data_IF_706147015766
#
_entry.id   IF_706147015766
#
_cell.length_a   1.000
_cell.length_b   1.000
_cell.length_c   1.000
_cell.angle_alpha   90.00
_cell.angle_beta   90.00
_cell.angle_gamma   90.00
#
_symmetry.space_group_name_H-M   'P 1'
#
loop_
_entity.id
_entity.type
_entity.pdbx_description
1 polymer ?
#
# COMPACT_ATOMS: atom_id res chain seq x y z
N UNK A 1 -12.83 -14.29 -4.66
CA UNK A 1 -13.03 -13.54 -3.60
C UNK A 1 -12.60 -11.99 -4.63
N UNK A 2 -13.23 -11.33 -3.99
CA UNK A 2 -12.80 -9.76 -4.86
C UNK A 2 -12.18 -8.78 -4.26
N UNK A 3 -10.93 -8.11 -4.35
CA UNK A 3 -10.45 -6.94 -3.41
C UNK A 3 -10.35 -5.28 -4.04
N UNK A 4 -10.66 -4.48 -3.87
CA UNK A 4 -10.20 -3.06 -4.62
C UNK A 4 -8.90 -3.15 -4.41
N UNK A 5 -8.29 -2.35 -4.98
CA UNK A 5 -6.61 -2.00 -5.58
C UNK A 5 -6.74 -0.63 -5.74
N UNK A 6 -7.45 -0.16 -7.07
CA UNK A 6 -7.65 1.51 -7.34
C UNK A 6 -9.00 1.55 -7.60
N UNK A 7 -9.43 2.58 -8.47
CA UNK A 7 -10.40 2.58 -8.97
C UNK A 7 -10.67 2.10 -10.12
N UNK A 8 -9.64 1.54 -11.03
CA UNK A 8 -9.26 1.09 -11.95
C UNK A 8 -8.50 -0.31 -12.00
N UNK A 9 -8.42 -0.90 -10.99
CA UNK A 9 -7.84 -2.21 -10.49
C UNK A 9 -8.35 -3.08 -9.44
N UNK A 10 -8.21 -4.35 -9.69
CA UNK A 10 -8.83 -5.24 -8.70
C UNK A 10 -7.77 -6.29 -8.59
N UNK A 11 -7.92 -6.80 -7.41
CA UNK A 11 -7.89 -8.37 -7.46
C UNK A 11 -7.98 -9.60 -6.82
N UNK A 12 -8.73 -10.32 -7.77
CA UNK A 12 -9.44 -11.51 -7.59
C UNK A 12 -9.04 -12.72 -7.02
N UNK A 13 -9.52 -13.49 -6.21
CA UNK A 13 -8.79 -14.67 -5.77
C UNK A 13 -9.83 -16.10 -6.15
N UNK A 14 -9.23 -16.74 -7.16
CA UNK A 14 -10.19 -17.67 -8.41
C UNK A 14 -9.93 -18.29 -7.17
N UNK A 15 -9.23 -19.03 -6.07
CA UNK A 15 -8.62 -20.33 -5.68
C UNK A 15 -10.38 -21.25 -5.62
N UNK A 16 -11.08 -20.58 -5.29
CA UNK A 16 -12.39 -21.18 -4.67
C UNK A 16 -13.64 -21.00 -5.41
N UNK A 17 -13.11 -20.95 -7.37
CA UNK A 17 -14.40 -20.82 -7.95
C UNK A 17 -14.77 -21.85 -9.02
N UNK A 18 -14.22 -23.13 -7.91
CA UNK A 18 -14.77 -24.30 -8.37
C UNK A 18 -14.03 -25.40 -9.27
N UNK A 19 -14.40 -27.05 -8.86
CA UNK A 19 -13.77 -27.99 -9.05
C UNK A 19 -12.04 -27.89 -8.55
N UNK A 20 -12.64 -28.78 -7.25
CA UNK A 20 -10.98 -29.05 -6.99
C UNK A 20 -9.45 -28.73 -7.15
N UNK A 21 -9.37 -27.15 -6.92
CA UNK A 21 -7.98 -26.67 -7.47
C UNK A 21 -7.55 -26.17 -6.13
N UNK A 22 -7.07 -27.90 -5.80
CA UNK A 22 -6.39 -28.15 -4.64
C UNK A 22 -5.24 -28.79 -5.75
N UNK A 23 -5.15 -29.01 -7.02
CA UNK A 23 -4.10 -28.94 -7.98
C UNK A 23 -3.39 -27.94 -8.64
N UNK A 24 -2.44 -28.00 -9.12
CA UNK A 24 -1.71 -27.39 -9.99
C UNK A 24 -2.00 -26.74 -10.85
N UNK A 25 -1.85 -24.60 -10.28
CA UNK A 25 -2.26 -24.23 -11.61
C UNK A 25 -2.15 -24.33 -12.87
N UNK A 26 -1.16 -25.47 -13.39
CA UNK A 26 -0.69 -26.00 -14.98
C UNK A 26 -1.48 -26.34 -15.13
N UNK A 27 -2.15 -27.50 -14.66
CA UNK A 27 -3.52 -28.42 -15.18
C UNK A 27 -4.61 -27.46 -15.45
N UNK A 28 -4.91 -26.05 -15.02
CA UNK A 28 -6.24 -25.53 -15.72
C UNK A 28 -5.74 -24.35 -16.19
N UNK A 29 -5.08 -24.08 -16.71
CA UNK A 29 -4.16 -22.95 -17.69
C UNK A 29 -5.52 -22.56 -18.91
N UNK A 30 -6.26 -23.59 -19.57
CA UNK A 30 -7.09 -23.24 -20.04
C UNK A 30 -8.35 -23.26 -19.95
N UNK A 31 -8.94 -23.46 -18.66
CA UNK A 31 -9.82 -23.21 -17.81
C UNK A 31 -9.55 -21.35 -17.63
N UNK A 32 -8.68 -21.32 -16.71
CA UNK A 32 -8.85 -20.20 -16.42
C UNK A 32 -8.56 -18.66 -17.36
N UNK A 33 -8.34 -19.36 -18.56
CA UNK A 33 -7.78 -18.29 -19.86
C UNK A 33 -9.59 -18.46 -20.53
N UNK A 34 -9.91 -18.47 -19.79
CA UNK A 34 -11.74 -18.59 -21.05
C UNK A 34 -12.43 -17.59 -19.40
N UNK A 35 -11.87 -18.39 -18.44
CA UNK A 35 -12.73 -17.29 -17.18
C UNK A 35 -12.28 -15.99 -17.39
N UNK A 36 -10.87 -15.89 -17.51
CA UNK A 36 -10.70 -14.56 -17.44
C UNK A 36 -10.76 -13.36 -18.56
N UNK A 37 -10.75 -14.24 -19.84
CA UNK A 37 -11.66 -13.68 -20.98
C UNK A 37 -12.78 -13.49 -20.66
N UNK A 38 -13.95 -14.20 -19.96
CA UNK A 38 -15.20 -13.91 -19.98
C UNK A 38 -15.10 -12.29 -19.74
N UNK A 39 -14.40 -12.15 -18.08
CA UNK A 39 -14.33 -11.10 -17.60
C UNK A 39 -13.71 -10.23 -18.34
N UNK A 40 -13.16 -10.34 -19.03
CA UNK A 40 -12.37 -8.88 -20.35
C UNK A 40 -13.78 -8.48 -21.14
N UNK A 41 -14.50 -9.80 -21.39
CA UNK A 41 -15.54 -9.16 -22.38
C UNK A 41 -16.84 -8.25 -21.53
N UNK A 42 -17.04 -9.02 -20.20
CA UNK A 42 -18.15 -8.30 -19.77
C UNK A 42 -17.89 -6.74 -19.09
N UNK A 43 -16.33 -6.57 -18.88
CA UNK A 43 -15.99 -5.22 -18.54
C UNK A 43 -16.07 -4.51 -19.65
N UNK A 44 -15.66 -4.94 -20.66
CA UNK A 44 -15.37 -4.26 -22.26
C UNK A 44 -17.05 -3.66 -22.62
N UNK A 45 -18.31 -4.78 -21.96
CA UNK A 45 -19.31 -4.86 -22.65
C UNK A 45 -19.86 -3.77 -21.90
N UNK A 46 -19.95 -3.78 -20.41
CA UNK A 46 -20.88 -3.04 -19.99
C UNK A 46 -19.82 -1.65 -19.72
N UNK A 47 -18.62 -0.98 -20.24
CA UNK A 47 -18.00 0.43 -19.97
C UNK A 47 -17.36 0.78 -21.07
N UNK A 48 -16.83 -0.18 -22.26
CA UNK A 48 -16.64 0.36 -23.64
C UNK A 48 -15.30 0.04 -23.11
N UNK A 49 -14.52 -0.07 -22.17
CA UNK A 49 -13.38 -0.03 -21.97
C UNK A 49 -12.87 -1.42 -21.96
N UNK A 50 -11.75 -1.47 -22.84
CA UNK A 50 -11.38 -2.61 -22.25
C UNK A 50 -9.94 -2.79 -21.46
N UNK A 51 -10.13 -3.83 -20.53
CA UNK A 51 -8.77 -3.79 -19.27
C UNK A 51 -8.17 -5.22 -20.09
N UNK A 52 -6.83 -5.04 -19.00
CA UNK A 52 -5.55 -6.64 -19.18
C UNK A 52 -6.02 -6.64 -18.05
N UNK A 53 -5.15 -8.19 -18.03
CA UNK A 53 -5.62 -9.47 -16.86
C UNK A 53 -3.95 -10.32 -17.09
N UNK A 54 -3.85 -10.42 -15.40
CA UNK A 54 -2.62 -11.54 -15.18
C UNK A 54 -3.12 -12.19 -14.13
N UNK A 55 -2.84 -13.18 -14.22
CA UNK A 55 -3.11 -14.59 -13.36
C UNK A 55 -1.54 -15.50 -12.96
N UNK A 56 -1.66 -15.80 -11.65
CA UNK A 56 0.01 -16.39 -11.03
C UNK A 56 -0.60 -17.00 -9.70
N UNK A 57 0.13 -17.95 -9.29
CA UNK A 57 0.12 -18.55 -7.74
C UNK A 57 -0.09 -17.63 -7.03
N UNK A 58 0.68 -16.33 -7.14
CA UNK A 58 0.73 -15.35 -5.64
C UNK A 58 0.52 -14.07 -6.53
N UNK A 59 0.06 -13.20 -5.56
CA UNK A 59 -0.38 -12.18 -6.02
C UNK A 59 1.45 -10.88 -6.60
N UNK A 60 2.27 -11.46 -6.41
CA UNK A 60 3.72 -10.72 -6.72
C UNK A 60 3.33 -11.58 -8.47
N UNK A 61 3.52 -12.25 -8.69
CA UNK A 61 3.35 -12.95 -10.22
C UNK A 61 2.09 -12.38 -11.07
N UNK A 62 0.87 -12.41 -10.48
CA UNK A 62 -0.08 -12.65 -11.32
C UNK A 62 -0.35 -10.28 -11.54
N UNK A 63 0.51 -9.73 -10.61
CA UNK A 63 0.91 -7.96 -10.63
C UNK A 63 1.78 -8.22 -12.13
N UNK A 64 2.66 -8.85 -12.03
CA UNK A 64 3.72 -8.87 -13.55
C UNK A 64 3.08 -9.18 -14.46
N UNK A 65 2.23 -10.04 -14.56
CA UNK A 65 1.90 -10.75 -15.47
C UNK A 65 0.62 -9.46 -16.12
N UNK A 66 0.04 -9.00 -15.37
CA UNK A 66 -0.70 -7.87 -15.78
C UNK A 66 0.25 -6.87 -16.32
N UNK A 67 1.41 -6.68 -15.77
CA UNK A 67 1.98 -5.44 -16.83
C UNK A 67 2.50 -5.95 -17.71
N UNK A 68 2.90 -7.52 -17.99
CA UNK A 68 3.31 -7.70 -19.50
C UNK A 68 1.96 -7.87 -20.68
N UNK A 69 0.61 -8.24 -20.01
CA UNK A 69 -0.31 -8.60 -20.65
C UNK A 69 -0.88 -6.90 -21.22
N UNK A 70 -0.24 -6.11 -21.01
CA UNK A 70 -1.00 -4.93 -21.30
C UNK A 70 -0.65 -4.58 -22.77
N UNK A 71 -0.88 -4.02 -23.70
CA UNK A 71 -2.14 -3.30 -23.72
C UNK A 71 -3.56 -4.55 -23.88
N UNK A 72 -4.79 -4.39 -23.51
CA UNK A 72 -5.95 -4.88 -23.93
C UNK A 72 -5.50 -6.85 -24.32
N UNK A 73 -4.52 -7.07 -23.26
CA UNK A 73 -4.29 -8.99 -23.23
C UNK A 73 -4.56 -9.45 -21.83
N UNK A 74 -4.68 -10.64 -21.91
CA UNK A 74 -4.22 -11.73 -20.55
C UNK A 74 -2.89 -12.25 -20.90
N UNK A 75 -2.73 -12.51 -19.48
CA UNK A 75 -1.21 -13.59 -19.46
C UNK A 75 -1.36 -14.55 -18.23
N UNK A 76 -1.40 -15.81 -18.41
CA UNK A 76 -0.95 -16.45 -17.47
C UNK A 76 0.68 -16.77 -16.93
N UNK A 77 0.99 -16.76 -15.94
CA UNK A 77 2.01 -17.13 -15.88
C UNK A 77 2.45 -18.84 -15.03
N UNK A 78 2.44 -19.67 -15.26
CA UNK A 78 2.75 -20.82 -15.43
C UNK A 78 3.64 -21.50 -14.45
N UNK A 79 3.30 -22.30 -13.27
CA UNK A 79 4.50 -22.95 -12.10
C UNK A 79 6.00 -22.85 -12.70
N UNK A 80 5.76 -23.78 -14.03
CA UNK A 80 6.77 -24.35 -14.23
C UNK A 80 7.56 -23.45 -15.14
N UNK A 81 7.07 -22.30 -15.85
CA UNK A 81 7.45 -21.44 -16.07
C UNK A 81 8.26 -19.84 -15.15
N UNK A 82 7.38 -19.64 -13.95
CA UNK A 82 8.38 -18.76 -12.86
C UNK A 82 9.50 -18.11 -12.86
N UNK A 83 10.91 -19.47 -13.15
CA UNK A 83 12.30 -18.74 -13.50
C UNK A 83 12.54 -18.16 -14.46
N UNK A 84 12.21 -18.85 -15.62
CA UNK A 84 12.25 -17.87 -16.81
C UNK A 84 11.69 -16.66 -16.98
N UNK A 85 10.22 -16.83 -16.41
CA UNK A 85 9.16 -15.10 -16.51
C UNK A 85 10.39 -14.31 -15.63
N UNK A 86 10.65 -14.47 -14.71
CA UNK A 86 11.53 -14.03 -13.80
C UNK A 86 13.03 -13.13 -13.75
N UNK A 87 13.65 -13.68 -14.91
CA UNK A 87 14.84 -13.86 -15.32
C UNK A 87 15.25 -12.60 -15.96
N UNK A 88 14.38 -12.10 -16.82
CA UNK A 88 14.23 -10.88 -17.24
C UNK A 88 13.45 -9.58 -16.81
N UNK A 89 13.13 -9.98 -15.92
CA UNK A 89 12.01 -8.78 -15.14
C UNK A 89 13.29 -7.54 -14.67
N UNK A 90 12.97 -6.24 -14.89
CA UNK A 90 13.91 -5.22 -14.20
C UNK A 90 13.23 -5.19 -13.16
N UNK A 91 14.60 -4.91 -12.05
CA UNK A 91 13.96 -4.58 -10.64
C UNK A 91 12.86 -3.87 -10.17
N UNK A 92 12.64 -2.64 -10.81
CA UNK A 92 11.74 -1.55 -10.99
C UNK A 92 10.37 -1.91 -11.33
N UNK A 93 10.26 -2.79 -11.35
CA UNK A 93 9.26 -3.40 -11.89
C UNK A 93 8.26 -4.34 -10.75
N UNK A 94 9.20 -5.04 -9.99
CA UNK A 94 8.64 -5.57 -8.65
C UNK A 94 7.90 -4.63 -8.02
N UNK A 95 6.85 -4.89 -7.60
CA UNK A 95 5.59 -4.32 -6.08
C UNK A 95 6.70 -4.02 -5.49
N UNK A 96 6.28 -2.77 -5.00
CA UNK A 96 7.03 -2.14 -3.75
C UNK A 96 8.40 -1.60 -3.98
N UNK A 97 8.82 -1.68 -5.05
CA UNK A 97 10.06 -1.16 -5.46
C UNK A 97 10.03 0.01 -6.32
N UNK A 98 10.08 0.90 -5.46
CA UNK A 98 10.33 2.27 -5.83
C UNK A 98 11.75 3.27 -6.05
N UNK A 99 11.66 4.19 -6.97
CA UNK A 99 12.65 5.18 -7.56
C UNK A 99 13.58 4.79 -6.37
N UNK A 100 13.94 4.85 -5.03
CA UNK A 100 14.88 5.14 -3.64
C UNK A 100 15.21 3.77 -3.77
N UNK A 101 14.43 3.22 -4.13
CA UNK A 101 14.83 1.75 -3.86
C UNK A 101 15.80 0.92 -5.29
N UNK A 102 15.08 1.58 -6.15
CA UNK A 102 15.60 1.18 -7.55
C UNK A 102 17.14 1.14 -7.70
N UNK A 103 17.35 2.82 -7.03
CA UNK A 103 18.31 3.74 -7.17
C UNK A 103 19.85 2.84 -6.19
N UNK A 104 19.29 2.38 -5.21
CA UNK A 104 19.85 1.52 -4.43
C UNK A 104 19.98 0.22 -4.96
N UNK A 105 19.33 -0.56 -5.74
CA UNK A 105 19.63 -1.53 -5.94
C UNK A 105 20.97 -1.38 -6.96
N UNK A 106 20.51 -0.97 -7.69
CA UNK A 106 21.22 -0.30 -9.24
C UNK A 106 22.74 0.04 -8.81
N UNK A 107 22.98 0.78 -7.66
CA UNK A 107 24.56 1.15 -7.19
C UNK A 107 24.96 -0.43 -6.70
N UNK A 108 24.19 -1.78 -6.20
CA UNK A 108 24.74 -2.64 -6.17
C UNK A 108 24.53 -3.76 -7.24
N UNK A 109 24.80 -3.13 -8.84
CA UNK A 109 24.72 -3.71 -9.69
C UNK A 109 23.33 -4.70 -10.11
N UNK A 110 22.50 -4.39 -9.49
CA UNK A 110 21.27 -5.35 -9.61
C UNK A 110 20.58 -4.82 -9.98
N UNK A 111 20.35 -4.91 -11.38
CA UNK A 111 19.17 -4.66 -12.33
C UNK A 111 18.12 -5.06 -13.09
N UNK A 112 18.26 -6.95 -12.86
CA UNK A 112 17.19 -7.63 -13.28
C UNK A 112 16.85 -8.39 -11.68
N UNK A 113 15.67 -8.89 -12.06
CA UNK A 113 15.47 -9.76 -10.61
C UNK A 113 16.21 -10.81 -10.17
N UNK A 114 16.82 -11.58 -11.76
CA UNK A 114 17.81 -12.66 -11.36
C UNK A 114 18.99 -12.39 -10.67
N UNK A 115 19.32 -11.22 -10.41
CA UNK A 115 20.81 -10.21 -9.97
C UNK A 115 20.64 -10.62 -8.57
N UNK A 116 18.96 -10.17 -7.92
CA UNK A 116 19.06 -10.49 -6.40
C UNK A 116 19.06 -12.12 -5.81
N UNK A 117 19.11 -13.05 -6.66
CA UNK A 117 19.61 -14.84 -6.46
C UNK A 117 20.95 -14.66 -5.91
N UNK A 118 21.87 -13.56 -6.54
CA UNK A 118 23.25 -13.92 -6.27
C UNK A 118 23.38 -13.50 -4.73
N UNK A 119 22.31 -12.77 -3.70
CA UNK A 119 22.84 -12.47 -2.24
C UNK A 119 21.51 -13.21 -1.56
N UNK A 120 22.41 -13.36 -0.45
CA UNK A 120 21.73 -14.39 0.72
C UNK A 120 21.15 -13.28 1.49
N UNK A 121 19.73 -14.06 1.84
CA UNK A 121 18.89 -12.98 2.60
C UNK A 121 19.36 -12.32 3.94
N UNK A 122 20.43 -12.67 4.31
CA UNK A 122 20.99 -12.03 5.73
C UNK A 122 21.95 -10.64 4.59
N UNK A 123 22.29 -10.61 3.72
CA UNK A 123 22.94 -9.47 3.07
C UNK A 123 21.93 -8.88 2.70
N UNK A 124 20.92 -9.06 2.02
CA UNK A 124 19.56 -8.09 1.77
C UNK A 124 18.99 -7.36 2.81
N UNK A 125 19.27 -8.12 4.31
CA UNK A 125 18.61 -7.70 5.54
C UNK A 125 19.20 -6.37 5.79
N UNK A 126 21.00 -6.65 5.80
CA UNK A 126 21.87 -5.66 6.08
C UNK A 126 21.65 -4.78 5.22
N UNK A 127 21.51 -4.60 4.08
CA UNK A 127 21.37 -3.53 3.03
C UNK A 127 20.09 -2.60 3.05
N UNK A 128 18.86 -3.83 3.07
CA UNK A 128 17.72 -2.85 2.83
C UNK A 128 16.77 -3.36 4.29
N UNK A 129 17.70 -3.40 5.59
CA UNK A 129 16.43 -3.85 6.19
C UNK A 129 15.56 -4.99 6.34
N UNK A 130 15.54 -5.34 7.65
CA UNK A 130 15.08 -7.13 8.13
C UNK A 130 13.58 -7.09 6.94
N UNK A 131 12.55 -6.46 6.65
CA UNK A 131 10.85 -6.68 6.16
C UNK A 131 11.70 -6.32 4.42
N UNK A 132 12.11 -5.28 4.11
CA UNK A 132 12.64 -5.31 2.72
C UNK A 132 13.44 -6.49 2.06
N UNK A 133 14.70 -6.79 2.62
CA UNK A 133 15.58 -7.68 2.66
C UNK A 133 14.82 -9.50 2.31
N UNK A 134 14.28 -9.24 3.13
CA UNK A 134 13.40 -10.61 3.13
C UNK A 134 12.56 -10.45 1.94
N UNK A 135 12.04 -9.66 1.60
CA UNK A 135 11.11 -9.47 0.66
C UNK A 135 11.50 -9.59 -0.39
N UNK A 136 12.56 -8.78 -0.93
CA UNK A 136 13.60 -9.17 -2.15
C UNK A 136 13.71 -10.39 -2.03
N UNK A 137 14.54 -11.41 -1.18
CA UNK A 137 15.00 -12.37 -1.73
C UNK A 137 14.08 -13.39 -1.42
N UNK A 138 12.66 -13.08 -1.33
CA UNK A 138 11.36 -14.02 -1.95
C UNK A 138 10.82 -13.56 -3.20
N UNK A 139 11.31 -12.33 -3.52
CA UNK A 139 10.37 -11.89 -4.94
C UNK A 139 11.29 -12.75 -5.86
N UNK A 140 12.51 -12.41 -5.62
CA UNK A 140 13.69 -13.26 -6.86
C UNK A 140 13.68 -14.61 -7.29
N UNK A 141 12.87 -15.48 -6.08
CA UNK A 141 12.52 -16.73 -6.61
C UNK A 141 10.52 -17.20 -7.06
N UNK A 142 9.87 -16.26 -7.15
CA UNK A 142 8.54 -15.88 -7.08
C UNK A 142 7.68 -17.03 -5.99
N UNK A 143 8.44 -15.91 -5.21
CA UNK A 143 7.58 -16.09 -3.92
C UNK A 143 7.46 -15.07 -3.02
N UNK A 144 5.67 -15.05 -2.77
CA UNK A 144 5.00 -13.83 -1.92
C UNK A 144 4.18 -14.56 -1.18
N UNK A 145 4.61 -14.77 0.19
CA UNK A 145 3.62 -15.35 1.83
C UNK A 145 2.47 -14.51 1.74
N UNK A 146 2.26 -12.87 1.35
CA UNK A 146 1.73 -12.45 1.83
C UNK A 146 0.44 -12.81 1.63
N UNK A 147 -0.35 -12.67 1.99
CA UNK A 147 -2.15 -12.90 2.22
C UNK A 147 -2.67 -11.91 1.35
N UNK A 148 -3.82 -11.69 0.57
CA UNK A 148 -4.73 -11.07 -0.19
C UNK A 148 -4.96 -9.93 0.83
N UNK A 149 -5.74 -8.79 0.94
CA UNK A 149 -5.78 -7.85 1.67
C UNK A 149 -7.24 -8.12 2.24
N UNK A 150 -7.88 -8.53 3.37
CA UNK A 150 -9.15 -8.63 4.34
C UNK A 150 -9.78 -7.77 4.97
N UNK A 151 -8.78 -6.81 5.57
CA UNK A 151 -9.89 -5.72 6.39
C UNK A 151 -9.40 -4.52 6.00
N UNK A 152 -10.49 -3.86 5.56
CA UNK A 152 -9.95 -2.50 4.69
C UNK A 152 -10.53 -1.35 6.21
N UNK A 153 -10.61 -1.67 7.59
CA UNK A 153 -10.56 -0.96 8.19
C UNK A 153 -10.03 0.32 8.25
N UNK A 154 -10.52 1.73 8.48
CA UNK A 154 -9.67 2.46 8.03
C UNK A 154 -9.12 2.55 9.45
N UNK A 155 -7.19 3.03 9.37
CA UNK A 155 -6.63 3.70 10.49
C UNK A 155 -6.38 5.04 10.58
N UNK A 156 -6.36 5.62 9.87
CA UNK A 156 -6.20 7.16 9.82
C UNK A 156 -7.57 8.04 8.92
N UNK A 157 -7.35 9.13 8.98
CA UNK A 157 -7.87 10.34 8.41
C UNK A 157 -6.95 11.51 8.41
N UNK A 158 -6.76 12.03 7.14
CA UNK A 158 -6.16 12.73 6.96
C UNK A 158 -6.42 13.91 5.85
N UNK A 159 -5.68 15.11 5.90
CA UNK A 159 -6.22 15.97 4.78
C UNK A 159 -4.57 16.44 4.47
N UNK A 160 -4.32 16.65 3.18
CA UNK A 160 -2.99 17.57 2.83
C UNK A 160 -2.77 18.57 1.76
N UNK A 161 -2.20 19.80 1.82
CA UNK A 161 -2.42 20.51 0.26
C UNK A 161 -0.82 20.54 0.36
N UNK A 162 -0.35 20.61 -1.14
CA UNK A 162 1.03 20.90 -1.19
C UNK A 162 1.74 21.90 -2.07
N UNK A 163 0.74 21.85 -2.75
CA UNK A 163 0.53 23.01 -3.96
C UNK A 163 -0.09 24.21 -4.05
N UNK A 164 0.13 25.54 -4.28
CA UNK A 164 -0.63 26.49 -4.02
C UNK A 164 -0.17 27.04 -2.43
N UNK A 165 0.52 27.05 -1.89
CA UNK A 165 0.71 26.80 -0.10
C UNK A 165 1.59 27.81 -0.12
N UNK A 166 1.25 29.60 -0.34
CA UNK A 166 2.06 30.95 0.17
C UNK A 166 1.34 31.51 1.31
N UNK A 167 1.84 31.81 2.19
CA UNK A 167 1.11 32.91 3.65
C UNK A 167 1.91 34.08 3.34
N UNK A 168 1.19 34.88 3.33
CA UNK A 168 1.46 36.51 3.73
C UNK A 168 1.33 36.59 5.15
N UNK A 169 0.63 36.10 5.97
CA UNK A 169 0.56 36.50 7.46
C UNK A 169 0.29 34.92 8.06
N UNK A 170 0.92 35.49 9.46
CA UNK A 170 0.05 34.05 10.35
C UNK A 170 -1.39 33.55 10.67
N UNK A 171 -1.68 34.61 10.44
CA UNK A 171 -3.29 34.68 10.45
C UNK A 171 -4.04 33.58 9.08
N UNK A 172 -3.18 34.04 8.44
CA UNK A 172 -3.57 33.11 6.84
C UNK A 172 -3.58 31.98 7.06
N UNK A 173 -2.22 31.40 8.04
CA UNK A 173 -1.56 30.35 7.65
C UNK A 173 -2.60 29.94 9.21
N UNK A 174 -3.08 30.27 10.15
CA UNK A 174 -4.12 30.19 10.81
C UNK A 174 -5.52 29.81 10.70
N UNK A 175 -5.52 30.59 9.49
CA UNK A 175 -7.40 30.15 8.90
C UNK A 175 -7.48 29.05 8.08
N UNK A 176 -6.09 28.69 7.12
CA UNK A 176 -5.66 27.45 6.66
C UNK A 176 -5.58 26.42 7.71
N UNK A 177 -5.11 26.20 8.95
CA UNK A 177 -5.31 25.35 9.58
C UNK A 177 -6.44 25.24 10.31
N UNK A 178 -7.92 26.09 10.58
CA UNK A 178 -8.62 26.26 10.71
C UNK A 178 -9.25 25.38 9.38
N UNK A 179 -9.65 25.65 8.73
CA UNK A 179 -9.85 24.92 7.16
C UNK A 179 -10.02 23.35 7.20
N UNK A 180 -8.41 23.13 7.55
CA UNK A 180 -8.26 21.42 7.32
C UNK A 180 -8.56 20.87 8.10
N UNK A 181 -8.90 21.48 9.80
CA UNK A 181 -9.51 20.50 10.71
C UNK A 181 -10.94 20.92 10.01
N UNK A 182 -11.80 21.51 9.70
CA UNK A 182 -13.16 21.55 9.21
C UNK A 182 -13.28 20.24 8.22
N UNK A 183 -12.56 20.24 7.42
CA UNK A 183 -11.95 19.15 6.25
C UNK A 183 -11.95 17.71 6.93
N UNK A 184 -11.18 17.50 8.17
CA UNK A 184 -11.35 16.35 8.69
C UNK A 184 -12.22 15.64 9.59
N UNK A 185 -12.50 16.93 10.52
CA UNK A 185 -13.88 16.40 11.15
C UNK A 185 -15.00 16.38 10.19
N UNK A 186 -15.42 16.90 9.05
CA UNK A 186 -16.22 16.10 7.88
C UNK A 186 -15.80 14.71 7.97
N UNK A 187 -14.86 14.59 7.66
CA UNK A 187 -14.13 13.34 6.83
C UNK A 187 -14.82 12.27 8.54
N UNK A 188 -14.61 12.57 9.29
CA UNK A 188 -14.53 12.01 10.50
C UNK A 188 -16.10 11.63 10.54
N UNK A 189 -16.85 12.12 10.62
CA UNK A 189 -18.53 12.39 11.25
C UNK A 189 -18.97 11.52 9.72
N UNK A 190 -18.76 11.89 8.78
CA UNK A 190 -19.32 11.04 7.28
C UNK A 190 -18.44 9.59 7.79
N UNK A 191 -17.78 9.00 8.29
CA UNK A 191 -17.17 7.38 8.40
C UNK A 191 -17.74 6.99 9.51
N UNK A 192 -18.54 8.01 10.43
CA UNK A 192 -18.64 7.68 12.13
C UNK A 192 -17.59 7.55 12.97
N UNK A 193 -16.55 8.04 12.38
CA UNK A 193 -15.41 7.55 13.53
C UNK A 193 -14.78 9.11 14.43
N UNK A 194 -13.96 8.73 14.83
CA UNK A 194 -13.20 9.45 15.82
C UNK A 194 -11.93 9.23 16.02
N UNK A 195 -11.01 10.32 16.18
CA UNK A 195 -9.79 9.71 16.81
C UNK A 195 -9.14 10.02 17.64
N UNK A 196 -7.63 9.67 18.22
CA UNK A 196 -7.42 10.05 19.49
C UNK A 196 -5.87 10.62 19.35
N UNK A 197 -5.39 10.64 18.31
CA UNK A 197 -3.69 10.81 18.18
C UNK A 197 -3.94 12.47 16.85
N UNK A 198 -4.10 13.68 16.83
CA UNK A 198 -3.82 14.57 15.78
C UNK A 198 -2.25 14.72 15.24
N UNK A 199 -2.08 14.88 13.98
CA UNK A 199 -0.70 15.49 13.72
C UNK A 199 -0.87 16.64 13.20
N UNK A 200 0.11 17.23 12.58
CA UNK A 200 0.29 18.24 11.50
C UNK A 200 1.55 18.37 10.91
N UNK A 201 1.60 18.08 9.62
CA UNK A 201 2.86 18.03 8.74
C UNK A 201 2.51 19.29 7.96
N UNK A 202 4.04 20.06 8.09
CA UNK A 202 4.16 21.29 7.74
C UNK A 202 5.66 20.96 6.60
N UNK A 203 5.39 21.13 5.15
CA UNK A 203 6.39 21.24 4.37
C UNK A 203 6.96 22.47 4.39
N UNK A 204 8.12 22.62 4.44
CA UNK A 204 8.81 23.66 4.80
C UNK A 204 10.09 24.37 3.54
N UNK A 205 10.03 25.77 3.02
CA UNK A 205 11.34 25.71 2.24
C UNK A 205 12.55 25.49 2.63
N UNK A 206 13.15 24.48 1.95
CA UNK A 206 14.96 24.35 2.17
C UNK A 206 15.27 26.03 2.04
N UNK A 207 16.63 25.72 3.27
CA UNK A 207 17.31 26.72 2.78
C UNK A 207 18.34 26.59 1.78
N UNK A 208 18.62 27.52 1.12
CA UNK A 208 19.19 27.75 -0.43
C UNK A 208 18.39 27.64 -1.65
N UNK A 209 17.41 27.14 -1.38
CA UNK A 209 16.08 27.19 -2.67
C UNK A 209 15.84 28.84 -3.20
N UNK A 210 16.28 28.53 -4.19
CA UNK A 210 15.77 30.17 -5.03
C UNK A 210 14.21 30.41 -5.26
N UNK A 211 13.35 31.54 -5.08
CA UNK A 211 12.43 31.39 -5.50
C UNK A 211 12.25 31.30 -6.87
N UNK A 212 11.70 30.30 -7.44
CA UNK A 212 11.33 29.92 -8.87
C UNK A 212 12.44 28.65 -9.42
N UNK A 213 12.99 28.23 -8.75
CA UNK A 213 13.58 26.62 -8.98
C UNK A 213 12.96 25.77 -9.35
N UNK A 214 11.58 25.72 -9.11
CA UNK A 214 10.25 24.63 -9.60
C UNK A 214 9.60 24.95 -11.03
N UNK A 215 10.42 24.35 -11.91
CA UNK A 215 9.84 24.29 -13.44
C UNK A 215 7.99 24.69 -13.45
N UNK A 216 7.20 24.35 -12.18
CA UNK A 216 5.84 24.21 -12.00
C UNK A 216 5.33 25.39 -11.26
N UNK A 217 4.81 26.02 -11.95
CA UNK A 217 4.25 27.41 -11.30
C UNK A 217 3.19 26.57 -9.52
N UNK A 218 3.77 27.34 -8.60
CA UNK A 218 3.36 27.36 -7.63
C UNK A 218 3.01 25.81 -7.27
N UNK A 219 4.58 24.86 -7.29
CA UNK A 219 4.94 23.80 -6.89
C UNK A 219 5.55 24.21 -5.28
N UNK A 220 5.53 23.18 -4.52
CA UNK A 220 6.57 23.60 -3.08
C UNK A 220 7.82 23.90 -3.69
N UNK A 221 8.50 23.01 -4.48
CA UNK A 221 9.83 23.37 -4.53
C UNK A 221 10.65 22.34 -3.48
N UNK A 222 11.87 21.82 -3.27
CA UNK A 222 12.64 21.61 -2.47
C UNK A 222 11.85 21.42 -1.11
N UNK A 223 11.43 21.06 -0.37
CA UNK A 223 11.13 21.17 0.59
C UNK A 223 11.41 19.95 1.72
N UNK A 224 12.03 20.71 3.23
CA UNK A 224 11.73 19.83 4.70
C UNK A 224 10.44 19.76 4.84
N UNK A 225 10.30 18.28 5.81
CA UNK A 225 9.12 18.02 5.94
C UNK A 225 9.38 18.08 7.74
N UNK A 226 8.41 18.82 8.68
CA UNK A 226 8.66 18.77 10.46
C UNK A 226 6.77 18.27 10.24
N UNK A 227 6.69 17.15 11.01
CA UNK A 227 5.86 16.67 11.74
C UNK A 227 5.79 17.05 13.03
N UNK A 228 4.32 17.45 14.04
CA UNK A 228 3.97 17.69 15.30
C UNK A 228 3.30 16.63 15.44
N UNK A 229 2.79 16.30 16.73
CA UNK A 229 1.86 15.28 17.24
C UNK A 229 1.30 15.29 18.52
N UNK A 230 -0.09 14.92 18.75
CA UNK A 230 -0.51 14.91 20.17
C UNK A 230 -1.69 14.08 20.54
N UNK A 231 -1.56 13.51 21.59
CA UNK A 231 -2.55 12.91 22.08
C UNK A 231 -3.69 13.99 22.31
N UNK A 232 -4.93 13.09 22.05
CA UNK A 232 -6.21 14.18 22.66
C UNK A 232 -6.53 13.44 23.73
N UNK A 233 -7.31 13.66 25.52
CA UNK A 233 -8.02 13.40 25.84
C UNK A 233 -9.15 12.28 26.00
N UNK A 234 -9.87 12.20 24.92
CA UNK A 234 -10.93 11.28 24.26
C UNK A 234 -10.63 11.69 22.71
N UNK A 235 -11.47 10.82 22.67
CA UNK A 235 -11.92 10.46 20.92
C UNK A 235 -12.45 11.50 20.35
N UNK A 236 -12.36 12.33 19.60
CA UNK A 236 -12.63 13.67 19.21
C UNK A 236 -12.80 13.52 17.64
N UNK A 237 -13.76 14.81 17.29
CA UNK A 237 -14.29 15.27 15.75
C UNK A 237 -14.88 16.11 15.59
N UNK A 238 -14.52 17.16 16.94
CA UNK A 238 -14.65 18.38 17.02
C UNK A 238 -13.96 19.54 16.00
N UNK A 239 -14.00 19.85 15.23
CA UNK A 239 -13.65 20.63 14.61
C UNK A 239 -12.51 22.18 15.18
N UNK A 240 -13.34 22.70 15.91
CA UNK A 240 -13.15 23.90 16.77
C UNK A 240 -11.73 23.43 17.62
N UNK A 241 -11.71 22.33 18.40
CA UNK A 241 -10.87 21.66 19.16
C UNK A 241 -10.06 21.54 18.79
N UNK A 242 -10.24 20.36 17.12
CA UNK A 242 -8.92 19.84 16.24
C UNK A 242 -8.06 21.62 15.82
N UNK A 243 -8.50 22.48 15.48
CA UNK A 243 -8.36 23.58 14.66
C UNK A 243 -7.33 24.56 16.15
N UNK A 244 -7.87 24.11 17.05
CA UNK A 244 -7.06 24.97 18.12
C UNK A 244 -5.61 24.40 18.67
N UNK A 245 -5.99 23.07 18.42
CA UNK A 245 -4.81 21.88 18.91
C UNK A 245 -3.48 21.91 18.08
N UNK A 246 -4.19 21.84 16.33
CA UNK A 246 -3.20 22.36 15.17
C UNK A 246 -2.73 23.46 15.31
N UNK A 247 -3.09 24.43 15.34
CA UNK A 247 -2.42 25.90 15.76
C UNK A 247 -1.67 26.22 17.00
N UNK A 248 -1.61 24.74 17.90
CA UNK A 248 -0.90 25.28 19.09
C UNK A 248 0.76 23.90 18.42
N UNK A 249 0.27 22.77 18.12
CA UNK A 249 1.24 22.32 17.71
C UNK A 249 1.69 23.28 16.12
N UNK A 250 1.60 23.87 15.60
CA UNK A 250 1.79 24.65 14.75
C UNK A 250 2.96 25.53 15.17
N UNK A 251 2.83 26.48 16.44
CA UNK A 251 3.08 27.46 17.09
C UNK A 251 4.86 26.40 17.36
N UNK A 252 4.38 25.33 17.86
CA UNK A 252 5.59 24.75 18.83
C UNK A 252 6.56 24.41 17.93
N UNK A 253 6.48 24.58 16.46
CA UNK A 253 7.38 24.09 15.65
C UNK A 253 8.23 24.97 15.62
N UNK A 254 7.60 26.16 15.74
CA UNK A 254 9.01 27.59 15.51
C UNK A 254 8.97 28.12 14.14
N UNK A 255 8.28 27.47 13.03
CA UNK A 255 8.33 27.33 11.69
C UNK A 255 7.99 28.92 11.41
N UNK A 256 8.69 29.87 10.17
CA UNK A 256 8.01 31.29 9.67
C UNK A 256 7.03 30.75 8.58
N UNK A 257 5.86 31.31 8.86
CA UNK A 257 4.78 30.90 8.02
C UNK A 257 5.20 31.27 6.43
N UNK A 258 6.30 32.61 5.94
CA UNK A 258 6.69 32.73 5.05
C UNK A 258 7.27 31.64 4.32
N UNK A 259 7.60 30.53 5.08
CA UNK A 259 8.40 29.23 4.61
C UNK A 259 7.52 28.11 4.18
N UNK A 260 6.57 28.23 4.61
CA UNK A 260 5.96 27.29 4.43
C UNK A 260 5.05 26.96 2.96
N UNK A 261 5.48 25.65 2.37
CA UNK A 261 5.10 25.15 1.23
C UNK A 261 3.88 24.11 1.25
N UNK A 262 3.72 23.69 2.30
CA UNK A 262 2.85 22.53 2.45
C UNK A 262 2.12 22.13 3.52
N UNK A 263 0.66 22.12 3.74
CA UNK A 263 0.40 21.89 5.64
C UNK A 263 -0.46 20.49 5.32
N UNK A 264 -0.45 19.52 6.23
CA UNK A 264 -1.28 18.38 6.34
C UNK A 264 -1.93 18.25 7.84
N UNK A 265 -3.22 17.74 7.79
CA UNK A 265 -3.36 17.28 9.56
C UNK A 265 -3.77 15.72 8.97
N UNK A 266 -3.87 14.75 9.94
CA UNK A 266 -3.89 13.39 9.97
C UNK A 266 -4.41 13.22 11.61
N UNK A 267 -5.58 12.31 11.03
CA UNK A 267 -6.23 11.80 12.83
C UNK A 267 -6.05 10.22 12.69
N UNK A 268 -5.39 9.94 13.68
CA UNK A 268 -4.79 8.49 13.76
C UNK A 268 -5.25 8.12 15.38
N UNK A 269 -5.48 6.58 15.39
CA UNK A 269 -5.85 6.21 16.64
C UNK A 269 -7.63 5.99 16.50
N UNK A 270 -8.07 5.64 15.64
CA UNK A 270 -9.75 5.63 15.03
C UNK A 270 -10.30 4.72 16.23
N UNK A 271 -11.76 5.10 16.66
CA UNK A 271 -12.42 4.72 17.82
C UNK A 271 -12.70 2.57 17.16
N UNK A 272 -13.16 3.01 15.94
CA UNK A 272 -12.87 1.52 15.36
C UNK A 272 -12.42 0.54 15.23
N UNK A 273 -10.70 0.78 15.68
CA UNK A 273 -9.52 0.38 15.99
C UNK A 273 -9.87 -0.62 17.55
N UNK A 274 -10.70 0.15 18.72
CA UNK A 274 -10.75 -0.12 19.71
C UNK A 274 -11.73 -1.26 20.04
N UNK A 275 -12.95 -1.18 18.71
CA UNK A 275 -13.57 -2.70 18.67
C UNK A 275 -13.02 -3.33 18.34
N UNK A 276 -12.22 -3.64 17.89
CA UNK A 276 -11.76 -4.72 16.48
C UNK A 276 -10.53 -5.95 17.88
N UNK A 277 -10.39 -5.15 19.06
CA UNK A 277 -10.13 -5.74 20.33
C UNK A 277 -10.90 -6.61 21.28
N UNK A 278 -12.37 -6.80 21.04
CA UNK A 278 -13.11 -7.89 21.66
C UNK A 278 -13.85 -8.87 21.00
N UNK A 279 -13.32 -9.56 20.00
CA UNK A 279 -13.52 -10.27 18.77
C UNK A 279 -12.17 -10.98 18.40
N UNK A 280 -11.43 -11.92 19.64
CA UNK A 280 -10.47 -12.47 19.46
C UNK A 280 -10.91 -13.74 19.81
N UNK A 281 -12.12 -14.62 19.31
CA UNK A 281 -12.77 -16.23 19.70
C UNK A 281 -11.29 -16.69 19.11
N UNK A 282 -10.14 -17.17 20.20
CA UNK A 282 -9.70 -18.21 20.17
C UNK A 282 -9.69 -19.18 19.24
N UNK A 283 -9.70 -19.45 18.09
CA UNK A 283 -9.55 -20.40 17.20
C UNK A 283 -8.40 -21.30 17.69
N UNK A 284 -8.77 -22.07 18.61
CA UNK A 284 -7.98 -23.46 19.16
C UNK A 284 -7.43 -23.60 17.88
N UNK A 285 -6.59 -24.50 17.30
CA UNK A 285 -5.73 -25.35 16.36
C UNK A 285 -6.32 -26.87 16.70
N UNK A 286 -7.15 -27.16 15.83
CA UNK A 286 -8.01 -28.62 16.35
C UNK A 286 -6.45 -29.40 15.69
N UNK A 287 -6.30 -30.31 16.63
CA UNK A 287 -5.49 -31.29 16.55
C UNK A 287 -5.97 -32.00 15.57
N UNK A 288 -5.21 -32.37 14.10
CA UNK A 288 -5.43 -33.44 13.13
C UNK A 288 -5.11 -34.77 13.84
N UNK A 289 -5.85 -35.55 14.46
CA UNK A 289 -5.58 -36.81 15.00
C UNK A 289 -5.03 -37.82 13.85
N UNK A 290 -3.52 -38.37 14.59
CA UNK A 290 -3.10 -39.11 13.44
C UNK A 290 -3.40 -40.60 14.47
N UNK A 291 -4.63 -41.13 12.88
CA UNK A 291 -4.82 -42.82 13.73
C UNK A 291 -4.04 -43.56 12.92
N UNK A 292 -3.72 -44.80 13.95
CA UNK A 292 -2.74 -45.39 13.60
C UNK A 292 -3.79 -47.04 13.79
N UNK A 293 -3.78 -47.55 12.71
CA UNK A 293 -4.40 -48.49 12.60
C UNK A 293 -3.41 -50.15 13.16
N UNK A 294 -3.48 -50.60 14.10
CA UNK A 294 -2.88 -51.70 14.20
C UNK A 294 -3.18 -52.40 14.00
N UNK A 295 -3.47 -53.45 13.40
CA UNK A 295 -3.65 -54.88 12.44
C UNK A 295 -2.77 -56.02 13.01
N UNK A 296 -3.49 -56.68 13.46
CA UNK A 296 -3.14 -57.86 14.10
C UNK A 296 -3.29 -59.22 13.27
N UNK A 297 -2.14 -59.79 12.63
CA UNK A 297 -2.30 -60.94 12.21
C UNK A 297 -1.58 -61.90 12.75
N UNK A 298 -2.02 -62.76 13.40
CA UNK A 298 -1.60 -63.92 13.80
C UNK A 298 -2.49 -65.18 12.99
N UNK A 299 -1.73 -66.15 12.24
CA UNK A 299 -1.60 -67.32 11.96
C UNK A 299 -0.28 -67.59 11.38
#
# INVERSE_FOLDING_TARGET
SVRPISADEALLDVSNCGKDIDSDLDSHVAELEGFIQEIRDDVLNATGCPCSAGVGTNMLLAKLAVSDAKPNGQKVVRTAEVPQFLNQIPVQRLPRVGEVLTAKLHQMEVHCVSDLLKFSQKQLQDDFGQVTGRLLFHFARGKDERAPPSNFSRKSIGTQISWGIRFSSENEAHQFIVDLAKVIAERLRAESLKGQKLSIMIKVKEGGAEEGESKKYMNPGRVNIVTKSSRLPSYCDDASFLAKRCIQLFKDTKINYGDVRGMGVQMEMLNNQSQSTTKKTKHTPTALGAVQSSATQTK
#
